data_IF_169753772881
#
_entry.id   IF_169753772881
#
_cell.length_a   1.000
_cell.length_b   1.000
_cell.length_c   1.000
_cell.angle_alpha   90.00
_cell.angle_beta   90.00
_cell.angle_gamma   90.00
#
_symmetry.space_group_name_H-M   'P 1'
#
loop_
_entity.id
_entity.type
_entity.pdbx_description
1 polymer ?
#
# COMPACT_ATOMS: atom_id res chain seq x y z
N UNK A 1 -25.06 61.93 39.19
CA UNK A 1 -24.79 62.18 37.51
C UNK A 1 -25.55 63.80 37.25
N UNK A 2 -25.23 64.25 36.42
CA UNK A 2 -25.84 65.49 36.16
C UNK A 2 -27.09 65.31 35.40
N UNK A 3 -28.58 65.61 35.84
CA UNK A 3 -29.62 65.11 34.97
C UNK A 3 -29.93 65.22 33.39
N UNK A 4 -29.59 66.26 32.85
CA UNK A 4 -29.03 66.56 31.38
C UNK A 4 -28.27 65.43 30.57
N UNK A 5 -27.24 64.77 31.60
CA UNK A 5 -26.33 63.72 30.78
C UNK A 5 -27.42 62.52 30.93
N UNK A 6 -27.90 61.90 32.01
CA UNK A 6 -28.63 61.33 32.42
C UNK A 6 -30.08 60.84 30.99
N UNK A 7 -30.38 61.99 31.36
CA UNK A 7 -31.79 61.92 30.48
C UNK A 7 -30.87 61.79 28.51
N UNK A 8 -29.81 62.46 28.49
CA UNK A 8 -29.55 62.28 27.11
C UNK A 8 -28.73 60.82 26.86
N UNK A 9 -28.68 60.35 27.55
CA UNK A 9 -27.56 58.65 27.77
C UNK A 9 -28.95 57.25 27.48
N UNK A 10 -29.69 57.91 28.41
CA UNK A 10 -31.64 57.18 28.19
C UNK A 10 -32.15 57.25 27.13
N UNK A 11 -32.18 58.72 26.66
CA UNK A 11 -32.57 58.62 25.34
C UNK A 11 -31.93 57.65 23.95
N UNK A 12 -30.41 57.54 23.90
CA UNK A 12 -29.58 57.19 23.41
C UNK A 12 -29.51 55.05 23.44
N UNK A 13 -29.67 55.18 24.54
CA UNK A 13 -29.66 53.79 24.88
C UNK A 13 -30.76 52.89 25.52
N UNK A 14 -32.23 53.58 26.00
CA UNK A 14 -33.38 52.92 26.11
C UNK A 14 -34.00 52.43 24.72
N UNK A 15 -33.97 53.83 24.22
CA UNK A 15 -34.91 53.71 22.60
C UNK A 15 -35.83 54.77 22.56
N UNK A 16 -36.28 54.57 21.21
CA UNK A 16 -37.86 55.62 21.30
C UNK A 16 -39.04 55.48 22.30
N UNK A 17 -39.75 55.96 22.40
CA UNK A 17 -40.82 55.93 23.34
C UNK A 17 -41.99 54.66 22.28
N UNK A 18 -41.57 54.87 20.75
CA UNK A 18 -42.37 53.60 20.00
C UNK A 18 -42.15 52.07 20.52
N UNK A 19 -40.66 52.07 20.69
CA UNK A 19 -39.92 51.00 21.11
C UNK A 19 -40.41 50.57 22.14
N UNK A 20 -39.91 51.40 23.20
CA UNK A 20 -40.66 51.22 24.04
C UNK A 20 -42.24 50.58 25.02
N UNK A 21 -42.89 51.39 24.31
CA UNK A 21 -44.52 50.72 24.22
C UNK A 21 -44.86 49.85 23.44
N UNK A 22 -44.22 49.42 22.53
CA UNK A 22 -44.26 47.62 21.68
C UNK A 22 -43.68 46.91 22.65
N UNK A 23 -42.28 46.94 22.98
CA UNK A 23 -42.11 46.02 24.63
C UNK A 23 -42.94 45.84 25.34
N UNK A 24 -43.87 46.53 26.51
CA UNK A 24 -44.74 47.08 27.47
C UNK A 24 -46.10 46.25 26.74
N UNK A 25 -46.05 45.94 25.24
CA UNK A 25 -47.47 44.92 25.18
C UNK A 25 -47.58 43.56 25.30
N UNK A 26 -46.12 43.28 26.02
CA UNK A 26 -45.72 42.28 26.38
C UNK A 26 -46.51 41.46 27.75
N UNK A 27 -47.22 42.97 28.60
CA UNK A 27 -48.17 42.59 29.85
C UNK A 27 -49.33 42.36 29.38
N UNK A 28 -50.12 42.50 28.07
CA UNK A 28 -51.33 42.64 27.74
C UNK A 28 -51.87 41.34 28.03
N UNK A 29 -51.54 40.21 28.66
CA UNK A 29 -52.50 38.80 28.93
C UNK A 29 -52.31 39.27 30.82
N UNK A 30 -52.05 39.86 30.95
CA UNK A 30 -52.10 40.25 32.62
C UNK A 30 -52.90 41.45 32.85
N UNK A 31 -52.90 42.17 31.91
CA UNK A 31 -53.76 43.82 31.95
C UNK A 31 -55.32 43.30 31.69
N UNK A 32 -55.27 42.70 30.04
CA UNK A 32 -56.43 42.64 30.13
C UNK A 32 -57.52 42.22 30.99
N UNK A 33 -57.38 41.03 31.77
CA UNK A 33 -58.09 40.48 32.78
C UNK A 33 -58.59 41.25 33.82
N UNK A 34 -57.35 41.67 33.96
CA UNK A 34 -57.76 42.94 35.34
C UNK A 34 -58.24 44.22 35.59
N UNK A 35 -58.43 45.40 34.01
CA UNK A 35 -59.37 46.15 33.78
C UNK A 35 -60.67 45.52 33.33
N UNK A 36 -60.85 43.89 33.41
CA UNK A 36 -62.58 43.26 33.26
C UNK A 36 -62.89 43.08 34.80
N UNK A 37 -62.09 42.83 35.71
CA UNK A 37 -62.10 42.29 37.20
C UNK A 37 -62.42 43.40 37.82
N UNK A 38 -61.58 44.32 38.07
CA UNK A 38 -61.79 45.63 39.11
C UNK A 38 -61.71 46.61 38.67
N UNK A 39 -61.70 47.89 39.83
CA UNK A 39 -61.22 49.26 39.47
C UNK A 39 -60.19 49.60 39.13
N UNK A 40 -59.61 49.84 37.88
CA UNK A 40 -58.38 49.49 37.24
C UNK A 40 -57.45 51.07 37.71
N UNK A 41 -57.34 51.40 39.16
CA UNK A 41 -56.26 51.98 39.59
C UNK A 41 -55.34 51.56 39.55
N UNK A 42 -53.48 52.39 38.87
CA UNK A 42 -52.72 52.21 38.93
C UNK A 42 -51.50 53.07 39.35
N UNK A 43 -50.47 52.69 39.97
CA UNK A 43 -49.16 52.96 40.71
C UNK A 43 -48.23 52.54 39.48
N UNK A 44 -47.41 53.90 39.20
CA UNK A 44 -45.88 53.00 38.31
C UNK A 44 -44.90 54.07 39.49
N UNK A 45 -44.09 53.24 39.40
CA UNK A 45 -42.94 53.85 40.75
C UNK A 45 -41.58 53.44 39.79
N UNK A 46 -41.13 54.93 39.85
CA UNK A 46 -40.04 55.37 38.89
C UNK A 46 -40.37 55.17 37.06
N UNK A 47 -41.59 56.08 37.15
CA UNK A 47 -42.07 56.71 35.84
C UNK A 47 -41.56 56.72 34.84
N UNK A 48 -40.26 57.66 35.20
CA UNK A 48 -39.53 58.51 33.77
C UNK A 48 -40.47 58.99 32.99
N UNK A 49 -40.02 58.46 31.72
CA UNK A 49 -40.37 59.16 30.49
C UNK A 49 -42.25 58.58 30.45
N UNK A 50 -42.53 58.01 30.93
CA UNK A 50 -44.04 57.64 31.42
C UNK A 50 -45.03 56.67 30.06
N UNK A 51 -44.22 56.14 29.32
CA UNK A 51 -44.29 55.26 28.39
C UNK A 51 -45.37 54.10 28.85
N UNK A 52 -45.41 53.85 29.73
CA UNK A 52 -45.92 52.57 30.98
C UNK A 52 -47.35 53.33 31.04
N UNK A 53 -47.32 54.78 31.86
CA UNK A 53 -48.27 55.26 32.04
C UNK A 53 -49.68 55.82 31.06
N UNK A 54 -49.07 55.85 29.96
CA UNK A 54 -49.57 55.75 28.05
C UNK A 54 -50.28 54.84 27.85
N UNK A 55 -49.46 53.80 28.08
CA UNK A 55 -50.46 52.22 27.58
C UNK A 55 -51.17 52.25 28.54
N UNK A 56 -50.90 52.24 30.21
CA UNK A 56 -52.11 51.40 30.83
C UNK A 56 -53.66 52.67 30.59
N UNK A 57 -53.28 53.97 29.96
CA UNK A 57 -54.10 54.67 29.72
C UNK A 57 -54.97 54.21 28.17
N UNK A 58 -54.24 53.44 27.61
CA UNK A 58 -54.84 53.04 26.36
C UNK A 58 -55.76 51.49 26.65
N UNK A 59 -55.38 50.94 27.73
CA UNK A 59 -55.87 49.80 28.53
C UNK A 59 -57.09 50.43 29.31
N UNK A 60 -57.35 51.43 29.00
CA UNK A 60 -58.43 52.16 30.53
C UNK A 60 -58.20 52.22 32.04
N UNK A 61 -57.11 52.27 32.21
CA UNK A 61 -56.67 52.46 33.61
C UNK A 61 -56.84 54.05 33.91
N UNK A 62 -57.04 53.92 35.31
CA UNK A 62 -56.39 55.40 35.84
C UNK A 62 -54.78 55.30 36.24
N UNK A 63 -54.19 55.38 35.71
CA UNK A 63 -52.64 55.29 36.14
C UNK A 63 -52.62 56.81 36.76
N UNK A 64 -51.94 56.83 37.45
CA UNK A 64 -50.53 57.89 38.26
C UNK A 64 -49.36 57.21 38.35
N UNK A 65 -48.00 58.14 38.04
CA UNK A 65 -46.88 57.64 38.31
C UNK A 65 -45.83 58.19 39.18
N UNK A 66 -44.93 58.08 39.69
CA UNK A 66 -44.09 59.00 40.42
C UNK A 66 -42.89 58.50 40.67
N UNK A 67 -41.64 60.12 40.59
CA UNK A 67 -40.73 60.03 40.15
C UNK A 67 -39.62 60.91 40.76
N UNK A 68 -38.58 60.97 41.23
CA UNK A 68 -37.57 62.02 41.50
C UNK A 68 -37.28 62.72 40.41
N UNK A 69 -36.93 62.38 39.64
CA UNK A 69 -36.70 63.54 38.55
C UNK A 69 -37.54 63.94 38.19
N UNK A 70 -37.77 65.66 38.94
CA UNK A 70 -38.74 66.25 37.95
C UNK A 70 -38.51 66.79 36.37
N UNK A 71 -37.57 66.71 35.80
CA UNK A 71 -36.92 66.84 34.57
C UNK A 71 -37.46 65.57 33.49
N UNK A 72 -37.62 64.44 33.70
CA UNK A 72 -38.51 63.45 33.07
C UNK A 72 -39.81 63.68 33.03
N UNK A 73 -40.27 63.98 34.55
CA UNK A 73 -42.09 64.24 34.61
C UNK A 73 -42.42 65.09 33.67
N UNK A 74 -41.42 66.19 33.45
CA UNK A 74 -42.34 67.65 32.28
C UNK A 74 -42.51 67.14 31.11
N UNK A 75 -41.64 66.05 30.70
CA UNK A 75 -42.64 65.68 29.00
C UNK A 75 -43.78 64.73 29.72
N UNK A 76 -43.70 64.55 30.53
CA UNK A 76 -45.13 63.66 31.21
C UNK A 76 -46.27 64.20 31.30
N UNK A 77 -46.09 65.41 31.95
CA UNK A 77 -47.20 66.70 32.37
C UNK A 77 -47.23 67.48 30.44
N UNK A 78 -46.99 67.78 29.81
CA UNK A 78 -47.67 67.88 28.61
C UNK A 78 -48.28 67.01 27.78
N UNK A 79 -47.64 65.54 27.89
CA UNK A 79 -48.72 64.61 27.54
C UNK A 79 -49.98 65.00 27.96
N UNK A 80 -50.89 65.12 29.30
CA UNK A 80 -51.48 65.22 29.98
C UNK A 80 -51.59 64.19 31.08
N UNK A 81 -50.29 62.93 31.21
CA UNK A 81 -50.36 62.04 32.42
C UNK A 81 -50.23 62.23 33.43
N UNK A 82 -50.80 61.62 34.34
CA UNK A 82 -51.06 62.05 35.53
C UNK A 82 -49.44 61.44 36.73
N UNK A 83 -48.60 62.19 37.07
CA UNK A 83 -47.39 62.43 37.44
C UNK A 83 -47.08 62.90 39.02
N UNK A 84 -46.48 62.87 39.86
CA UNK A 84 -46.32 63.45 40.83
C UNK A 84 -44.67 63.10 41.35
N UNK A 85 -43.89 64.19 41.62
CA UNK A 85 -42.41 64.32 41.64
C UNK A 85 -42.63 63.83 43.33
N UNK A 86 -41.63 62.61 43.59
CA UNK A 86 -41.49 61.98 44.94
C UNK A 86 -40.96 60.87 45.02
N UNK A 87 -41.00 60.24 46.34
CA UNK A 87 -40.45 59.23 46.56
C UNK A 87 -41.39 58.14 46.48
N UNK A 88 -41.00 57.00 45.83
CA UNK A 88 -42.11 56.03 45.83
C UNK A 88 -41.89 55.10 46.68
N UNK A 89 -41.39 54.96 48.05
CA UNK A 89 -41.99 53.93 48.84
C UNK A 89 -42.68 55.10 49.56
N UNK A 90 -43.02 56.44 49.90
CA UNK A 90 -43.87 57.25 50.78
C UNK A 90 -45.09 56.96 49.89
N UNK A 91 -45.31 57.26 48.40
CA UNK A 91 -46.18 58.01 47.46
C UNK A 91 -46.67 56.37 47.35
N UNK A 92 -46.67 54.96 47.46
CA UNK A 92 -47.24 53.62 48.23
C UNK A 92 -47.70 53.71 49.28
N UNK A 93 -46.72 54.32 50.33
CA UNK A 93 -47.31 54.20 51.57
C UNK A 93 -48.64 54.90 51.63
N UNK A 94 -49.28 56.26 50.55
CA UNK A 94 -50.18 57.19 50.99
C UNK A 94 -51.14 56.46 50.28
N UNK A 95 -51.61 55.37 49.48
CA UNK A 95 -52.01 54.52 48.89
C UNK A 95 -52.96 53.69 49.96
N UNK A 96 -54.20 53.95 50.41
CA UNK A 96 -55.10 53.37 50.60
C UNK A 96 -54.90 51.66 50.84
N UNK A 97 -55.22 51.14 51.50
CA UNK A 97 -55.17 49.35 51.76
C UNK A 97 -56.04 49.09 50.50
N UNK A 98 -56.24 47.81 49.58
CA UNK A 98 -57.15 47.61 49.03
C UNK A 98 -57.39 48.25 47.72
N UNK A 99 -56.52 49.74 47.46
CA UNK A 99 -57.28 50.97 46.66
C UNK A 99 -56.80 50.73 45.00
N UNK A 100 -55.40 49.71 44.73
CA UNK A 100 -54.94 49.82 43.12
C UNK A 100 -55.05 48.11 42.99
N UNK A 101 -55.52 48.26 41.24
CA UNK A 101 -55.55 46.99 41.07
C UNK A 101 -53.98 46.69 40.47
N UNK A 102 -53.32 47.31 40.28
CA UNK A 102 -51.65 47.61 39.51
C UNK A 102 -50.57 48.61 40.40
N UNK A 103 -50.09 47.63 40.97
CA UNK A 103 -48.70 48.67 40.77
C UNK A 103 -47.25 48.14 40.50
N UNK A 104 -46.63 49.23 39.29
CA UNK A 104 -45.80 48.67 38.67
C UNK A 104 -44.36 49.45 39.01
N UNK A 105 -42.76 49.00 38.88
CA UNK A 105 -41.85 49.46 38.75
C UNK A 105 -41.16 48.99 37.62
N UNK A 106 -41.08 49.60 36.62
CA UNK A 106 -40.12 49.41 35.66
C UNK A 106 -38.59 49.91 35.62
N UNK A 107 -37.48 49.25 36.14
CA UNK A 107 -35.97 49.32 35.79
C UNK A 107 -35.98 50.52 37.23
N UNK A 108 -36.58 49.90 38.06
CA UNK A 108 -36.30 51.24 39.85
C UNK A 108 -35.58 50.06 40.74
N UNK A 109 -35.41 48.60 40.77
CA UNK A 109 -35.35 47.53 41.58
C UNK A 109 -33.90 47.84 41.30
N UNK A 110 -33.06 47.64 40.38
CA UNK A 110 -31.66 48.04 39.89
C UNK A 110 -30.97 49.04 40.88
N UNK A 111 -31.94 50.45 41.05
CA UNK A 111 -31.19 51.47 41.50
C UNK A 111 -31.51 51.56 43.13
N UNK A 112 -32.01 50.93 43.74
CA UNK A 112 -32.49 51.24 45.17
C UNK A 112 -31.92 50.05 46.26
N UNK A 113 -31.71 50.30 47.35
CA UNK A 113 -30.93 49.33 48.41
C UNK A 113 -32.18 47.97 48.21
N UNK A 114 -31.96 46.59 48.40
CA UNK A 114 -32.80 45.59 48.42
C UNK A 114 -34.25 45.61 49.73
N UNK A 115 -33.27 46.00 50.72
CA UNK A 115 -34.74 46.58 51.81
C UNK A 115 -35.68 47.72 51.38
N UNK A 116 -35.72 48.32 50.62
CA UNK A 116 -36.33 48.73 49.62
C UNK A 116 -37.92 48.06 48.87
N UNK A 117 -36.75 47.78 48.32
CA UNK A 117 -37.60 46.28 47.09
C UNK A 117 -38.59 46.02 48.30
N UNK A 118 -37.67 45.08 49.35
CA UNK A 118 -38.90 44.19 49.73
C UNK A 118 -40.22 45.26 50.60
N UNK A 119 -39.53 46.01 51.24
CA UNK A 119 -40.21 47.16 51.00
C UNK A 119 -41.56 47.67 50.31
N UNK A 120 -41.52 48.04 49.20
CA UNK A 120 -42.17 48.14 48.29
C UNK A 120 -42.78 46.97 47.81
N UNK A 121 -42.43 45.77 47.98
CA UNK A 121 -43.31 44.33 47.75
C UNK A 121 -44.21 44.19 48.59
N UNK A 122 -44.20 44.28 50.10
CA UNK A 122 -45.09 44.79 50.99
C UNK A 122 -45.91 45.66 50.93
N UNK A 123 -45.66 46.53 50.92
CA UNK A 123 -46.92 47.85 51.03
C UNK A 123 -47.72 47.69 49.45
N UNK A 124 -47.19 47.31 48.58
CA UNK A 124 -47.61 47.08 47.20
C UNK A 124 -48.80 45.74 47.79
N UNK A 125 -48.30 45.13 49.07
CA UNK A 125 -49.14 43.66 48.81
C UNK A 125 -50.45 44.15 49.79
N UNK A 126 -50.06 45.52 50.67
CA UNK A 126 -51.09 45.92 51.52
C UNK A 126 -51.85 46.94 50.29
N UNK A 127 -51.20 47.57 49.68
CA UNK A 127 -52.40 48.61 48.72
C UNK A 127 -53.03 48.01 47.34
N UNK A 128 -52.69 46.89 47.36
CA UNK A 128 -53.56 45.69 46.14
C UNK A 128 -54.86 45.43 46.19
N UNK A 129 -55.49 45.44 45.55
CA UNK A 129 -57.01 44.94 45.52
C UNK A 129 -57.16 43.57 45.21
N UNK A 130 -57.52 42.57 46.18
CA UNK A 130 -57.61 41.20 45.87
C UNK A 130 -57.96 40.71 44.50
N UNK A 131 -56.56 40.19 43.94
CA UNK A 131 -56.33 39.59 42.96
C UNK A 131 -55.69 40.77 42.13
N UNK A 132 -55.67 41.67 42.50
CA UNK A 132 -54.30 42.84 42.09
C UNK A 132 -53.04 42.23 41.65
N UNK A 133 -52.07 43.17 41.28
CA UNK A 133 -50.70 42.75 40.51
C UNK A 133 -49.74 43.57 40.81
N UNK A 134 -48.70 43.10 40.82
CA UNK A 134 -47.59 43.68 41.36
C UNK A 134 -46.56 43.46 40.13
N UNK A 135 -45.74 44.42 39.40
CA UNK A 135 -45.25 44.00 38.13
C UNK A 135 -43.40 44.43 38.41
N UNK A 136 -42.64 44.12 38.46
CA UNK A 136 -41.17 44.74 38.88
C UNK A 136 -40.15 44.10 37.40
N UNK A 137 -40.12 44.81 36.72
CA UNK A 137 -38.97 44.97 35.89
C UNK A 137 -37.77 45.11 35.69
N UNK A 138 -36.88 44.32 35.71
CA UNK A 138 -35.40 44.72 35.47
C UNK A 138 -34.30 43.93 34.47
N UNK A 139 -33.11 44.35 34.52
CA UNK A 139 -32.06 44.15 33.49
C UNK A 139 -31.83 41.91 34.08
N UNK A 140 -31.45 41.21 33.35
CA UNK A 140 -32.01 39.54 33.90
C UNK A 140 -30.23 39.64 34.03
N UNK A 141 -29.48 39.07 34.79
CA UNK A 141 -28.35 38.30 34.77
C UNK A 141 -27.81 37.04 34.49
N UNK A 142 -29.40 36.49 34.40
CA UNK A 142 -28.77 34.74 33.23
C UNK A 142 -28.46 35.56 32.07
N UNK A 143 -28.36 36.52 31.56
CA UNK A 143 -27.98 36.68 30.23
C UNK A 143 -26.50 37.42 30.60
N UNK A 144 -25.86 36.81 30.13
CA UNK A 144 -24.14 36.73 30.55
C UNK A 144 -23.24 38.49 29.95
N UNK A 145 -24.00 38.95 29.03
CA UNK A 145 -23.29 40.10 28.73
C UNK A 145 -24.35 41.19 29.65
N UNK A 146 -24.98 41.09 30.17
CA UNK A 146 -26.31 42.03 30.79
C UNK A 146 -25.69 41.79 32.28
N UNK A 147 -25.50 40.41 32.92
CA UNK A 147 -24.85 40.37 34.42
C UNK A 147 -23.16 40.53 34.28
N UNK A 148 -22.44 40.72 33.57
CA UNK A 148 -20.76 40.90 33.37
C UNK A 148 -20.80 42.42 32.81
N UNK A 149 -21.54 42.78 32.07
CA UNK A 149 -21.26 44.01 30.87
C UNK A 149 -21.90 45.20 30.94
N UNK A 150 -23.08 45.01 30.17
CA UNK A 150 -24.19 46.20 30.31
C UNK A 150 -24.63 46.31 31.42
N UNK A 151 -24.72 45.80 31.97
CA UNK A 151 -25.86 46.35 33.81
C UNK A 151 -24.67 47.48 34.38
N UNK A 152 -23.77 47.05 34.14
CA UNK A 152 -22.76 48.11 34.89
C UNK A 152 -22.62 49.29 33.92
N UNK A 153 -23.16 50.23 32.44
CA UNK A 153 -23.17 50.70 31.62
C UNK A 153 -23.73 52.06 32.16
N UNK A 154 -24.94 51.90 33.15
CA UNK A 154 -25.76 52.85 33.96
C UNK A 154 -25.10 52.75 35.04
N UNK A 155 -24.02 53.86 35.71
CA UNK A 155 -23.49 53.41 37.27
C UNK A 155 -24.21 53.86 38.07
N UNK A 156 -25.72 54.18 38.14
CA UNK A 156 -26.56 54.35 39.05
C UNK A 156 -27.10 52.73 39.29
N UNK A 157 -26.79 51.97 38.87
CA UNK A 157 -27.46 50.75 39.19
C UNK A 157 -26.45 50.09 40.64
N UNK A 158 -27.31 49.76 41.02
CA UNK A 158 -26.43 49.03 42.71
C UNK A 158 -26.22 47.63 42.24
N UNK A 159 -26.84 46.93 41.80
CA UNK A 159 -26.37 45.02 42.17
C UNK A 159 -27.55 44.25 41.10
N UNK A 160 -26.90 43.13 40.10
CA UNK A 160 -28.15 43.08 39.52
C UNK A 160 -28.58 41.91 40.48
N UNK A 161 -30.22 41.71 40.30
CA UNK A 161 -30.86 41.00 41.01
C UNK A 161 -31.47 39.26 40.52
N UNK A 162 -30.91 38.27 40.65
CA UNK A 162 -31.11 37.15 40.32
C UNK A 162 -33.05 36.73 40.55
N UNK A 163 -33.48 36.37 39.35
CA UNK A 163 -35.06 35.70 38.74
C UNK A 163 -35.64 35.52 40.26
N UNK A 164 -34.74 34.39 40.49
CA UNK A 164 -35.50 33.46 41.67
C UNK A 164 -35.32 34.48 43.32
N UNK A 165 -34.67 35.77 43.74
CA UNK A 165 -34.57 35.95 44.39
C UNK A 165 -35.76 37.44 44.14
N UNK A 166 -35.50 37.82 43.50
CA UNK A 166 -37.18 38.76 42.95
C UNK A 166 -38.58 38.47 43.06
N UNK A 167 -38.51 36.96 42.53
CA UNK A 167 -39.62 36.07 42.95
C UNK A 167 -39.98 35.25 44.77
N UNK A 168 -38.60 35.46 45.08
CA UNK A 168 -39.08 34.97 46.53
C UNK A 168 -39.19 36.12 47.33
N UNK A 169 -38.96 37.47 47.07
CA UNK A 169 -39.49 38.45 47.76
C UNK A 169 -41.31 38.89 47.95
N UNK A 170 -41.93 38.46 46.48
CA UNK A 170 -43.01 38.32 46.25
C UNK A 170 -43.83 37.22 46.82
N UNK A 171 -43.10 35.72 47.11
CA UNK A 171 -43.52 34.89 47.79
C UNK A 171 -43.48 35.40 49.41
N UNK A 172 -42.59 35.57 49.71
CA UNK A 172 -42.07 35.97 51.17
C UNK A 172 -42.50 37.16 51.73
N UNK A 173 -43.50 38.28 51.28
CA UNK A 173 -44.56 39.08 51.34
C UNK A 173 -45.75 38.69 51.07
N UNK A 174 -46.31 37.21 50.77
CA UNK A 174 -47.71 36.78 50.89
C UNK A 174 -48.55 37.50 49.50
N UNK A 175 -47.83 36.87 48.50
CA UNK A 175 -48.68 36.53 47.22
C UNK A 175 -48.91 35.21 46.93
N UNK A 176 -50.10 35.33 46.68
CA UNK A 176 -50.51 33.88 46.36
C UNK A 176 -49.93 33.26 45.01
N UNK A 177 -49.55 33.88 44.41
CA UNK A 177 -48.36 33.36 43.21
C UNK A 177 -47.35 34.26 42.37
N UNK A 178 -46.28 33.85 41.94
CA UNK A 178 -45.81 34.88 41.09
C UNK A 178 -44.81 33.64 39.25
N UNK A 179 -44.98 34.76 38.53
CA UNK A 179 -44.45 34.58 37.60
C UNK A 179 -43.22 35.22 37.31
N UNK A 180 -42.24 34.50 37.07
CA UNK A 180 -40.75 34.95 36.08
C UNK A 180 -41.16 35.25 34.43
N UNK A 181 -41.12 36.51 34.38
CA UNK A 181 -41.61 36.93 32.36
C UNK A 181 -40.37 37.39 32.11
N UNK A 182 -39.86 36.33 31.13
CA UNK A 182 -38.45 36.90 30.58
C UNK A 182 -38.53 37.69 29.28
N UNK A 183 -37.87 38.81 29.19
CA UNK A 183 -38.43 39.37 28.16
C UNK A 183 -37.35 40.19 27.11
N UNK A 184 -37.89 40.35 25.81
CA UNK A 184 -36.53 41.48 24.86
C UNK A 184 -35.28 40.70 24.00
N UNK A 185 -35.68 38.79 24.46
CA UNK A 185 -34.85 38.47 23.39
C UNK A 185 -34.34 38.57 22.22
N UNK A 186 -33.82 37.67 21.14
CA UNK A 186 -34.21 38.57 19.89
C UNK A 186 -35.06 37.36 19.13
N UNK A 187 -36.05 37.71 18.24
CA UNK A 187 -36.92 36.72 17.60
C UNK A 187 -36.44 35.48 17.21
N UNK A 188 -35.43 35.44 16.38
CA UNK A 188 -34.76 34.51 15.97
C UNK A 188 -34.55 33.21 16.80
N UNK A 189 -34.02 33.42 17.76
CA UNK A 189 -33.84 32.51 18.53
C UNK A 189 -34.84 31.76 19.14
N UNK A 190 -36.46 31.84 19.15
CA UNK A 190 -37.28 30.89 19.30
C UNK A 190 -37.28 29.71 17.63
N UNK A 191 -36.78 30.15 17.12
CA UNK A 191 -36.81 29.37 16.41
C UNK A 191 -36.07 27.68 15.83
N UNK A 192 -35.92 26.64 15.64
CA UNK A 192 -34.92 25.65 15.33
C UNK A 192 -33.55 25.89 14.27
N UNK A 193 -33.53 27.44 14.19
CA UNK A 193 -32.22 27.33 13.64
C UNK A 193 -31.16 27.03 14.29
N UNK A 194 -29.78 26.95 13.70
CA UNK A 194 -28.34 26.29 14.36
C UNK A 194 -28.17 27.58 15.75
N UNK A 195 -27.69 27.03 16.65
CA UNK A 195 -27.06 28.17 17.84
C UNK A 195 -25.37 27.77 17.47
N UNK A 196 -24.83 29.65 17.84
CA UNK A 196 -23.45 28.98 17.59
C UNK A 196 -23.59 29.71 19.13
N UNK A 197 -22.41 29.40 20.27
CA UNK A 197 -21.78 29.74 21.49
C UNK A 197 -22.53 31.32 21.83
N UNK A 198 -22.08 32.05 20.79
CA UNK A 198 -22.60 33.31 21.51
C UNK A 198 -23.86 33.61 21.71
N UNK A 199 -24.79 32.84 20.35
CA UNK A 199 -26.20 33.15 21.41
C UNK A 199 -26.65 32.22 22.83
N UNK A 200 -25.96 31.87 23.97
CA UNK A 200 -26.12 31.74 25.00
C UNK A 200 -25.92 32.48 25.62
N UNK A 201 -24.30 33.02 25.23
CA UNK A 201 -24.22 33.80 26.19
C UNK A 201 -25.19 35.50 26.62
N UNK A 202 -25.15 35.55 25.20
CA UNK A 202 -26.07 36.89 24.85
C UNK A 202 -27.35 36.79 24.43
N UNK A 203 -27.95 35.64 23.96
CA UNK A 203 -29.32 35.72 23.75
C UNK A 203 -30.42 35.42 24.85
N UNK A 204 -30.18 34.76 25.59
CA UNK A 204 -31.23 35.05 27.09
C UNK A 204 -31.79 36.23 27.14
N UNK A 205 -32.74 36.45 27.74
CA UNK A 205 -33.60 37.41 27.51
C UNK A 205 -32.95 38.39 28.35
N UNK A 206 -32.61 39.47 27.59
CA UNK A 206 -31.77 40.89 28.66
C UNK A 206 -32.14 41.32 29.54
N UNK A 207 -33.71 41.39 29.33
CA UNK A 207 -34.79 41.93 30.72
C UNK A 207 -35.58 40.66 31.62
N UNK A 208 -35.58 40.48 32.77
CA UNK A 208 -37.18 40.08 33.19
C UNK A 208 -38.18 40.82 34.07
N UNK A 209 -39.20 39.89 34.12
CA UNK A 209 -39.55 40.63 35.34
C UNK A 209 -40.11 39.83 36.44
N UNK A 210 -40.62 40.36 37.64
CA UNK A 210 -41.70 39.33 38.16
C UNK A 210 -42.97 39.55 38.40
N UNK A 211 -44.01 39.37 37.76
CA UNK A 211 -45.44 39.56 38.01
C UNK A 211 -45.89 38.67 39.14
N UNK A 212 -46.42 39.02 40.32
CA UNK A 212 -46.89 38.55 41.64
C UNK A 212 -48.41 39.19 41.30
N UNK A 213 -49.54 37.91 41.95
CA UNK A 213 -50.89 38.40 42.74
C UNK A 213 -51.30 38.06 43.46
N UNK A 214 -51.80 38.92 44.44
CA UNK A 214 -52.64 38.80 45.48
C UNK A 214 -53.67 37.69 45.58
N UNK A 215 -54.22 36.96 46.97
CA UNK A 215 -54.90 36.56 46.75
C UNK A 215 -56.59 37.30 46.71
N UNK A 216 -56.85 36.10 46.05
CA UNK A 216 -58.56 36.29 45.34
C UNK A 216 -59.70 35.20 45.51
N UNK A 217 -61.12 35.63 45.27
CA UNK A 217 -61.82 34.64 45.00
C UNK A 217 -61.76 33.84 43.68
N UNK A 218 -61.36 32.32 43.63
CA UNK A 218 -61.23 31.62 42.44
C UNK A 218 -61.81 32.30 40.73
N UNK A 219 -63.40 32.72 41.05
CA UNK A 219 -63.41 33.69 39.35
C UNK A 219 -62.57 35.03 38.91
N UNK A 220 -62.20 35.44 40.37
CA UNK A 220 -60.88 36.34 39.60
C UNK A 220 -59.82 36.00 39.14
N UNK A 221 -58.95 34.86 40.36
CA UNK A 221 -57.79 34.02 40.02
C UNK A 221 -57.85 33.73 38.40
N UNK A 222 -59.05 32.44 38.15
CA UNK A 222 -58.94 31.43 36.97
C UNK A 222 -58.87 32.37 35.50
N UNK A 223 -59.25 34.14 35.97
CA UNK A 223 -59.18 34.45 34.31
C UNK A 223 -57.54 35.02 33.89
N UNK A 224 -56.63 34.67 35.25
CA UNK A 224 -55.19 34.68 34.48
C UNK A 224 -54.50 33.73 34.81
N UNK A 225 -55.37 32.47 34.63
CA UNK A 225 -54.61 31.18 34.16
C UNK A 225 -53.69 31.05 33.46
N UNK A 226 -54.02 31.11 32.14
CA UNK A 226 -53.39 31.39 30.87
C UNK A 226 -52.61 32.00 30.71
N UNK A 227 -51.91 33.33 31.63
CA UNK A 227 -51.05 34.31 31.88
C UNK A 227 -50.13 33.97 32.60
N UNK A 228 -50.49 32.93 33.94
CA UNK A 228 -49.02 32.65 34.68
C UNK A 228 -48.73 31.27 33.98
N UNK A 229 -49.61 30.72 33.19
CA UNK A 229 -49.84 28.85 32.83
C UNK A 229 -48.41 29.20 31.61
N UNK A 230 -48.60 30.00 30.70
CA UNK A 230 -47.49 30.22 29.63
C UNK A 230 -46.23 30.31 30.17
N UNK A 231 -45.52 30.59 29.50
CA UNK A 231 -43.39 30.11 29.19
C UNK A 231 -43.42 31.18 28.79
N UNK A 232 -42.39 32.55 29.16
CA UNK A 232 -42.26 33.47 28.78
C UNK A 232 -40.75 33.79 28.13
N UNK A 233 -40.48 34.42 27.22
CA UNK A 233 -38.69 34.70 27.31
C UNK A 233 -37.97 33.38 27.18
N UNK A 234 -36.37 32.96 26.94
CA UNK A 234 -35.38 32.18 26.86
C UNK A 234 -34.48 32.31 28.23
N UNK A 235 -34.58 31.39 28.96
CA UNK A 235 -33.59 31.38 29.70
C UNK A 235 -32.24 30.31 29.49
N UNK A 236 -31.08 30.64 30.38
CA UNK A 236 -29.81 30.24 30.12
C UNK A 236 -29.28 28.91 29.89
N UNK A 237 -30.60 28.48 30.63
CA UNK A 237 -30.27 26.78 31.24
C UNK A 237 -30.65 25.95 29.71
N UNK A 238 -32.25 26.32 29.25
CA UNK A 238 -32.84 26.10 28.14
C UNK A 238 -32.11 26.01 26.84
N UNK A 239 -31.16 27.46 26.87
CA UNK A 239 -30.59 27.81 25.24
C UNK A 239 -29.61 26.87 25.40
N UNK A 240 -28.76 26.78 27.10
CA UNK A 240 -27.62 25.95 26.56
C UNK A 240 -27.61 24.32 26.16
N UNK A 241 -28.64 24.03 26.81
CA UNK A 241 -28.85 22.48 26.90
C UNK A 241 -29.27 22.26 25.37
N UNK A 242 -30.22 22.98 24.06
CA UNK A 242 -30.56 23.38 22.84
C UNK A 242 -29.00 23.35 21.94
N UNK A 243 -28.14 24.10 22.71
CA UNK A 243 -26.82 24.10 22.25
C UNK A 243 -26.11 22.36 22.43
N UNK A 244 -26.12 22.30 23.21
CA UNK A 244 -25.52 21.02 23.70
C UNK A 244 -26.29 19.81 22.81
N UNK A 245 -27.29 19.76 22.92
CA UNK A 245 -27.63 18.69 21.84
C UNK A 245 -27.48 19.07 20.55
N UNK A 246 -27.44 20.21 20.06
CA UNK A 246 -27.32 20.37 18.67
C UNK A 246 -26.26 19.62 18.25
N UNK A 247 -24.74 20.06 19.17
CA UNK A 247 -23.50 19.56 19.20
C UNK A 247 -23.22 18.04 19.53
N UNK A 248 -24.44 17.42 19.98
CA UNK A 248 -24.09 15.72 20.15
C UNK A 248 -24.79 15.23 19.17
N UNK A 249 -25.62 15.59 18.18
CA UNK A 249 -26.51 15.36 17.11
C UNK A 249 -24.89 15.05 15.88
N UNK A 250 -24.91 16.50 15.97
CA UNK A 250 -23.42 16.66 14.82
C UNK A 250 -22.34 16.19 14.97
N UNK A 251 -21.79 15.57 16.40
CA UNK A 251 -21.18 14.80 16.40
C UNK A 251 -21.46 13.58 15.99
N UNK A 252 -22.48 12.76 16.31
CA UNK A 252 -23.58 11.24 16.00
C UNK A 252 -22.90 11.54 14.54
N UNK A 253 -23.32 12.33 13.83
CA UNK A 253 -23.81 12.34 12.51
C UNK A 253 -21.84 12.09 11.67
N UNK A 254 -21.47 12.99 12.25
CA UNK A 254 -20.02 13.03 11.68
C UNK A 254 -18.96 11.63 11.92
N UNK A 255 -19.43 10.88 13.21
CA UNK A 255 -18.98 9.42 14.17
C UNK A 255 -19.67 8.54 12.73
N UNK A 256 -20.78 8.46 12.41
CA UNK A 256 -21.44 7.36 11.62
C UNK A 256 -20.83 7.13 10.01
N UNK A 257 -20.58 8.94 9.35
CA UNK A 257 -20.13 9.32 8.46
C UNK A 257 -18.73 8.89 8.43
N UNK A 258 -17.72 8.78 9.11
CA UNK A 258 -16.39 8.53 9.78
C UNK A 258 -15.95 6.72 9.75
N UNK A 259 -17.12 6.09 10.15
CA UNK A 259 -17.63 4.90 10.42
C UNK A 259 -17.49 4.07 8.43
N UNK A 260 -18.81 4.85 7.72
CA UNK A 260 -19.14 4.45 6.81
C UNK A 260 -17.96 4.22 5.70
N UNK A 261 -16.94 5.81 5.99
CA UNK A 261 -15.99 5.78 5.06
C UNK A 261 -14.96 4.55 5.38
N UNK A 262 -14.22 4.72 6.73
CA UNK A 262 -13.47 3.28 7.14
C UNK A 262 -14.15 2.13 7.18
N UNK A 263 -15.55 1.78 6.23
CA UNK A 263 -15.90 0.52 6.21
C UNK A 263 -15.56 0.27 4.91
N UNK A 264 -16.09 1.47 4.06
CA UNK A 264 -15.29 1.33 2.17
C UNK A 264 -13.90 1.32 2.16
N UNK A 265 -13.49 2.06 2.77
CA UNK A 265 -11.61 1.97 3.18
C UNK A 265 -11.46 0.35 3.44
N UNK A 266 -11.80 -0.24 4.21
CA UNK A 266 -11.72 -1.85 4.83
C UNK A 266 -11.46 -2.28 3.23
N UNK A 267 -12.99 -2.51 2.80
CA UNK A 267 -13.10 -3.15 1.87
C UNK A 267 -12.53 -2.70 0.59
N UNK A 268 -12.12 -2.05 -0.28
CA UNK A 268 -11.29 -1.57 -1.11
C UNK A 268 -9.68 -2.01 -0.47
N UNK A 269 -9.25 -2.24 0.62
CA UNK A 269 -8.08 -2.79 1.16
C UNK A 269 -7.91 -3.83 0.74
N UNK A 270 -8.91 -4.92 1.29
CA UNK A 270 -9.13 -5.97 0.99
C UNK A 270 -9.62 -6.39 -0.44
N UNK A 271 -10.05 -6.07 -1.49
CA UNK A 271 -10.42 -6.52 -2.64
C UNK A 271 -8.90 -5.92 -3.62
N UNK A 272 -7.96 -4.78 -3.16
CA UNK A 272 -6.48 -4.72 -3.76
C UNK A 272 -6.01 -6.13 -3.07
N UNK A 273 -5.99 -6.41 -2.36
CA UNK A 273 -4.87 -7.18 -1.53
C UNK A 273 -5.72 -8.48 -2.20
N UNK A 274 -6.98 -9.01 -2.43
CA UNK A 274 -7.43 -10.30 -3.04
C UNK A 274 -6.49 -10.41 -4.25
N UNK A 275 -6.83 -8.97 -5.58
CA UNK A 275 -6.43 -8.77 -6.75
C UNK A 275 -5.00 -9.09 -6.95
N UNK A 276 -4.28 -8.22 -5.67
CA UNK A 276 -2.69 -8.45 -5.82
C UNK A 276 -2.68 -10.05 -5.26
N UNK A 277 -2.78 -11.09 -4.64
CA UNK A 277 -2.53 -12.20 -4.59
C UNK A 277 -2.96 -13.19 -5.64
N UNK A 278 -4.08 -12.46 -6.57
CA UNK A 278 -4.44 -13.22 -7.62
C UNK A 278 -3.70 -13.46 -9.22
N UNK A 279 -3.23 -11.57 -9.08
CA UNK A 279 -2.05 -11.63 -9.65
C UNK A 279 -0.75 -12.19 -9.32
N UNK A 280 0.07 -12.59 -8.07
CA UNK A 280 0.90 -13.53 -7.73
C UNK A 280 0.95 -14.71 -8.28
N UNK A 281 -0.67 -15.42 -8.27
CA UNK A 281 -0.55 -16.41 -8.57
C UNK A 281 -0.51 -17.19 -10.11
N UNK A 282 -1.14 -15.80 -10.39
CA UNK A 282 -0.92 -15.88 -12.19
C UNK A 282 0.71 -15.76 -12.60
N UNK A 283 1.44 -14.91 -12.04
CA UNK A 283 2.38 -14.71 -12.42
C UNK A 283 3.29 -15.96 -12.44
N UNK A 284 3.22 -17.15 -10.55
CA UNK A 284 3.71 -17.91 -10.65
C UNK A 284 3.51 -18.87 -11.51
N UNK A 285 2.37 -18.96 -12.15
CA UNK A 285 1.37 -20.04 -12.97
C UNK A 285 1.99 -19.68 -14.61
N UNK A 286 2.41 -18.21 -14.87
CA UNK A 286 3.07 -18.39 -15.93
C UNK A 286 4.77 -18.33 -15.79
N UNK A 287 5.52 -18.49 -14.79
CA UNK A 287 6.67 -18.87 -14.68
C UNK A 287 6.96 -20.63 -14.62
N UNK A 288 5.74 -20.91 -13.88
CA UNK A 288 5.98 -22.69 -14.23
C UNK A 288 5.24 -22.92 -15.75
N UNK A 289 5.04 -22.29 -16.22
CA UNK A 289 4.43 -22.62 -17.83
C UNK A 289 5.74 -22.48 -19.03
N UNK A 290 6.32 -20.87 -18.56
CA UNK A 290 7.64 -21.01 -19.21
C UNK A 290 8.68 -21.46 -18.90
N UNK A 291 8.86 -22.21 -17.96
CA UNK A 291 9.86 -23.03 -17.51
C UNK A 291 9.21 -24.29 -18.16
N UNK A 292 8.67 -25.05 -18.56
CA UNK A 292 7.50 -26.26 -18.88
C UNK A 292 8.17 -25.88 -20.29
N UNK A 293 7.42 -24.71 -20.80
CA UNK A 293 7.82 -24.51 -22.16
C UNK A 293 9.51 -24.70 -22.66
N UNK A 294 10.52 -23.83 -21.78
CA UNK A 294 11.86 -23.80 -21.99
C UNK A 294 12.37 -25.69 -22.07
N UNK A 295 12.32 -26.46 -20.98
CA UNK A 295 12.83 -27.77 -20.86
C UNK A 295 12.19 -28.33 -21.78
N UNK A 296 10.87 -28.64 -22.50
CA UNK A 296 10.43 -28.72 -23.66
C UNK A 296 11.51 -28.57 -24.80
N UNK A 297 11.51 -27.13 -25.21
CA UNK A 297 12.94 -26.57 -26.21
C UNK A 297 13.77 -27.06 -26.37
N UNK A 298 14.51 -27.38 -24.84
CA UNK A 298 15.53 -28.32 -24.74
C UNK A 298 15.79 -29.98 -25.03
N UNK A 299 14.52 -30.70 -24.92
CA UNK A 299 14.40 -31.74 -25.18
C UNK A 299 14.44 -31.90 -26.37
N UNK A 300 13.26 -31.00 -27.34
CA UNK A 300 13.34 -30.89 -28.59
C UNK A 300 14.97 -30.51 -29.19
N UNK A 301 15.93 -29.91 -29.13
CA UNK A 301 17.07 -29.66 -29.17
C UNK A 301 17.62 -30.94 -28.59
N UNK A 302 18.08 -31.44 -27.64
CA UNK A 302 18.50 -32.76 -27.66
C UNK A 302 18.06 -34.24 -28.53
N UNK A 303 16.72 -34.36 -28.33
CA UNK A 303 16.22 -35.34 -29.52
C UNK A 303 17.18 -34.81 -31.54
N UNK A 304 16.44 -33.16 -31.70
CA UNK A 304 17.17 -33.27 -33.07
C UNK A 304 19.05 -33.69 -33.30
N UNK A 305 19.36 -32.85 -32.22
CA UNK A 305 20.90 -33.44 -32.51
C UNK A 305 21.36 -34.53 -32.43
N UNK A 306 20.59 -35.76 -31.47
CA UNK A 306 20.60 -37.35 -31.57
C UNK A 306 20.27 -37.69 -33.17
N UNK A 307 19.33 -36.90 -33.47
CA UNK A 307 18.79 -37.50 -34.96
C UNK A 307 19.88 -37.22 -35.99
N UNK A 308 20.69 -35.80 -35.70
CA UNK A 308 21.67 -34.86 -36.90
C UNK A 308 23.15 -36.10 -36.53
N UNK A 309 22.83 -36.79 -35.43
CA UNK A 309 24.39 -37.47 -34.86
C UNK A 309 23.64 -39.14 -35.52
N UNK A 310 22.73 -39.28 -35.28
CA UNK A 310 22.20 -40.91 -35.88
C UNK A 310 22.12 -40.96 -37.91
N UNK A 311 21.78 -39.22 -38.07
CA UNK A 311 21.77 -39.51 -39.45
C UNK A 311 23.33 -39.11 -40.74
N UNK A 312 24.13 -38.63 -39.15
CA UNK A 312 25.28 -39.14 -39.54
C UNK A 312 26.47 -40.08 -39.89
N UNK A 313 25.57 -40.72 -38.59
CA UNK A 313 26.24 -42.41 -38.08
C UNK A 313 25.52 -42.99 -39.63
N UNK A 314 24.54 -42.77 -39.97
CA UNK A 314 23.91 -43.71 -41.42
C UNK A 314 24.91 -43.17 -42.84
N UNK A 315 25.29 -41.77 -42.87
CA UNK A 315 25.93 -41.40 -43.87
C UNK A 315 27.37 -42.04 -43.86
N UNK A 316 27.69 -42.31 -42.40
CA UNK A 316 29.50 -43.03 -42.43
C UNK A 316 29.16 -44.02 -43.21
N UNK A 317 28.08 -45.64 -42.17
CA UNK A 317 27.65 -46.37 -42.97
C UNK A 317 27.50 -46.39 -44.11
N UNK A 318 26.41 -46.14 -44.57
CA UNK A 318 26.41 -46.33 -46.16
C UNK A 318 27.92 -45.89 -47.28
N UNK A 319 28.18 -44.83 -46.65
CA UNK A 319 29.86 -44.96 -47.29
C UNK A 319 30.53 -45.85 -47.43
N UNK A 320 31.01 -46.52 -45.89
CA UNK A 320 31.77 -47.54 -45.74
C UNK A 320 30.94 -48.81 -46.80
N UNK A 321 29.68 -49.18 -46.75
CA UNK A 321 29.15 -50.05 -47.19
C UNK A 321 29.17 -50.17 -48.98
N UNK A 322 29.70 -48.52 -49.53
CA UNK A 322 29.84 -48.47 -51.11
C UNK A 322 31.49 -48.84 -50.90
N UNK A 323 32.01 -48.17 -50.09
CA UNK A 323 33.76 -48.86 -50.34
C UNK A 323 34.07 -50.05 -50.18
N UNK A 324 33.06 -50.91 -49.38
CA UNK A 324 33.20 -52.23 -49.20
C UNK A 324 32.47 -53.11 -50.90
N UNK A 325 31.66 -52.69 -51.04
CA UNK A 325 30.81 -52.81 -52.82
C UNK A 325 31.89 -52.71 -53.69
N UNK A 326 32.99 -51.62 -53.63
CA UNK A 326 33.81 -51.06 -54.65
C UNK A 326 35.03 -52.26 -54.96
N UNK A 327 35.56 -52.68 -53.24
CA UNK A 327 36.32 -53.49 -53.28
C UNK A 327 35.76 -54.69 -53.52
N UNK A 328 34.48 -55.20 -53.51
CA UNK A 328 34.27 -56.87 -53.79
C UNK A 328 34.40 -56.58 -55.08
N UNK A 329 33.48 -55.84 -55.86
CA UNK A 329 33.95 -55.69 -57.52
C UNK A 329 35.07 -55.55 -57.62
N UNK A 330 36.41 -54.37 -57.44
CA UNK A 330 37.50 -54.93 -57.59
C UNK A 330 37.82 -56.70 -57.30
N UNK A 331 37.39 -56.67 -56.34
CA UNK A 331 37.89 -58.50 -56.41
C UNK A 331 37.65 -59.34 -57.44
N UNK A 332 36.16 -58.90 -58.05
CA UNK A 332 35.83 -59.94 -58.35
C UNK A 332 36.23 -59.74 -60.19
N UNK A 333 36.75 -58.55 -60.28
CA UNK A 333 37.37 -58.23 -61.46
C UNK A 333 39.19 -58.80 -61.65
N UNK A 334 39.53 -58.59 -60.47
CA UNK A 334 40.78 -59.71 -60.25
C UNK A 334 41.01 -61.34 -60.54
N UNK A 335 39.68 -62.01 -59.97
CA UNK A 335 39.26 -63.15 -60.01
C UNK A 335 38.73 -63.21 -61.77
N UNK A 336 38.28 -62.88 -62.64
CA UNK A 336 37.87 -62.61 -64.03
C UNK A 336 39.41 -62.64 -64.36
N UNK A 337 40.24 -61.41 -64.26
CA UNK A 337 41.42 -61.75 -65.09
C UNK A 337 42.08 -62.48 -64.58
N UNK A 338 42.03 -63.28 -63.46
CA UNK A 338 42.53 -65.23 -63.05
C UNK A 338 41.93 -65.72 -64.00
N UNK A 339 40.86 -66.08 -64.05
CA UNK A 339 39.83 -67.04 -64.78
C UNK A 339 40.67 -66.68 -66.09
N UNK A 340 40.69 -65.73 -67.10
CA UNK A 340 40.85 -65.25 -68.38
C UNK A 340 42.78 -65.99 -68.58
N UNK A 341 43.33 -65.42 -67.44
CA UNK A 341 44.54 -65.93 -67.66
C UNK A 341 44.81 -67.61 -67.53
N UNK A 342 44.00 -68.76 -66.65
CA UNK A 342 43.76 -70.42 -66.81
C UNK A 342 43.59 -70.54 -68.20
N UNK A 343 42.57 -69.90 -68.58
CA UNK A 343 42.47 -70.47 -70.01
C UNK A 343 43.48 -69.88 -71.34
N UNK A 344 43.80 -68.69 -71.05
CA UNK A 344 45.62 -68.93 -71.75
C UNK A 344 46.30 -69.93 -71.46
N UNK A 345 46.20 -70.47 -70.56
CA UNK A 345 47.32 -71.47 -70.28
C UNK A 345 46.48 -72.38 -70.82
N UNK A 346 45.39 -73.03 -70.60
CA UNK A 346 44.89 -74.72 -71.17
C UNK A 346 45.06 -74.78 -72.54
N UNK A 347 45.03 -73.63 -73.93
CA UNK A 347 45.48 -73.90 -75.02
C UNK A 347 47.04 -73.39 -75.03
N UNK A 348 47.83 -73.31 -74.20
CA UNK A 348 49.37 -73.37 -74.56
C UNK A 348 50.16 -75.21 -73.79
N UNK A 349 49.05 -75.53 -72.69
CA UNK A 349 49.25 -77.07 -73.07
C UNK A 349 48.56 -77.74 -73.99
N UNK A 350 47.76 -77.54 -74.46
CA UNK A 350 47.08 -78.45 -75.84
C UNK A 350 48.28 -77.97 -77.03
N UNK A 351 48.63 -77.14 -77.17
CA UNK A 351 49.62 -76.66 -78.53
C UNK A 351 50.87 -77.36 -78.02
N UNK A 352 51.14 -77.77 -76.56
CA UNK A 352 52.44 -78.65 -76.35
C UNK A 352 52.21 -79.65 -76.98
N UNK A 353 51.40 -80.65 -76.19
CA UNK A 353 51.11 -82.31 -76.24
C UNK A 353 51.01 -82.38 -77.68
N UNK A 354 50.24 -81.39 -78.55
CA UNK A 354 50.03 -81.96 -80.10
C UNK A 354 51.57 -81.61 -80.70
N UNK A 355 52.50 -80.95 -79.96
CA UNK A 355 54.25 -81.47 -80.57
C UNK A 355 54.96 -82.08 -80.47
N UNK A 356 54.42 -83.08 -79.35
CA UNK A 356 55.43 -84.06 -78.84
C UNK A 356 54.36 -85.56 -79.56
N UNK A 357 53.72 -85.51 -79.80
CA UNK A 357 52.92 -86.77 -80.67
C UNK A 357 53.95 -86.55 -82.04
N UNK A 358 53.91 -85.67 -82.88
CA UNK A 358 54.50 -85.09 -83.91
C UNK A 358 56.46 -85.73 -84.02
N UNK A 359 56.98 -85.39 -82.74
CA UNK A 359 58.00 -85.70 -82.46
C UNK A 359 58.36 -87.40 -82.21
N UNK A 360 57.23 -88.03 -82.22
CA UNK A 360 57.83 -89.74 -81.68
C UNK A 360 57.36 -90.47 -82.83
N UNK A 361 56.70 -89.78 -83.99
CA UNK A 361 56.62 -90.60 -85.49
C UNK A 361 57.64 -90.64 -85.81
N UNK A 362 58.53 -89.30 -86.09
CA UNK A 362 59.48 -89.15 -86.31
C UNK A 362 60.50 -89.89 -86.17
N UNK A 363 60.67 -90.45 -84.63
CA UNK A 363 61.89 -91.37 -84.41
C UNK A 363 61.40 -92.49 -84.85
N UNK A 364 60.52 -93.47 -84.98
CA UNK A 364 60.25 -94.92 -84.94
C UNK A 364 60.06 -95.08 -86.69
N UNK A 365 60.23 -94.08 -87.17
CA UNK A 365 60.66 -94.39 -89.19
C UNK A 365 61.74 -94.41 -89.32
N UNK A 366 62.77 -93.70 -88.22
CA UNK A 366 64.40 -93.89 -88.70
C UNK A 366 65.27 -94.73 -88.55
N UNK A 367 64.46 -95.97 -87.61
CA UNK A 367 65.20 -97.08 -86.91
C UNK A 367 64.82 -98.53 -87.89
N UNK A 368 64.25 -98.51 -88.85
CA UNK A 368 63.40 -99.27 -89.72
C UNK A 368 64.44 -99.18 -91.03
N UNK A 369 65.05 -98.69 -91.87
CA UNK A 369 65.95 -98.34 -92.56
C UNK A 369 66.92 -99.29 -92.58
N UNK A 370 67.18 -100.15 -93.86
CA UNK A 370 68.37 -101.14 -94.29
C UNK A 370 69.78 -101.34 -94.17
N UNK A 371 70.27 -99.58 -93.89
CA UNK A 371 71.65 -99.22 -94.23
C UNK A 371 72.46 -98.80 -92.81
N UNK A 372 71.65 -99.46 -91.47
CA UNK A 372 72.24 -98.91 -90.23
C UNK A 372 73.17 -99.99 -89.80
N UNK A 373 73.09 -101.34 -90.24
CA UNK A 373 73.60 -102.53 -89.95
C UNK A 373 75.52 -102.61 -90.37
N UNK A 374 75.72 -101.85 -90.90
CA UNK A 374 76.75 -102.12 -91.71
C UNK A 374 78.37 -100.97 -91.43
N UNK A 375 77.95 -99.84 -90.92
CA UNK A 375 79.24 -98.88 -90.39
C UNK A 375 78.79 -98.79 -89.03
N UNK A 376 80.02 -97.99 -88.65
CA UNK A 376 80.35 -97.53 -87.25
C UNK A 376 80.86 -97.86 -86.34
N UNK A 377 81.75 -99.06 -85.61
CA UNK A 377 82.64 -99.28 -85.28
C UNK A 377 83.83 -98.46 -84.59
N UNK A 378 83.73 -97.76 -85.75
CA UNK A 378 84.41 -95.93 -85.50
C UNK A 378 84.25 -95.06 -84.98
N UNK A 379 82.70 -95.04 -84.57
CA UNK A 379 82.23 -93.43 -83.77
C UNK A 379 82.56 -94.24 -81.70
N UNK A 380 83.49 -94.71 -81.43
CA UNK A 380 83.89 -94.60 -80.17
C UNK A 380 84.81 -93.21 -79.49
N UNK A 381 85.50 -92.76 -80.74
CA UNK A 381 87.06 -91.92 -80.85
C UNK A 381 86.40 -90.45 -80.79
N UNK A 382 85.59 -89.48 -81.06
CA UNK A 382 85.43 -88.52 -81.71
C UNK A 382 84.26 -87.58 -80.81
N UNK A 383 83.46 -88.25 -79.45
CA UNK A 383 83.14 -87.25 -78.58
C UNK A 383 83.99 -87.58 -76.75
N UNK A 384 85.33 -87.84 -77.22
CA UNK A 384 85.91 -88.06 -75.72
C UNK A 384 86.58 -86.59 -75.68
N UNK A 385 85.72 -85.22 -75.72
CA UNK A 385 86.19 -83.83 -76.31
C UNK A 385 85.73 -82.75 -75.12
N UNK A 386 84.47 -82.13 -75.06
CA UNK A 386 83.93 -81.31 -73.94
C UNK A 386 83.00 -82.64 -72.63
N UNK A 387 84.09 -81.87 -71.73
CA UNK A 387 84.39 -81.37 -70.54
C UNK A 387 83.52 -80.11 -70.27
N UNK A 388 83.17 -80.55 -68.85
CA UNK A 388 82.82 -79.50 -67.60
C UNK A 388 81.67 -78.13 -68.14
N UNK A 389 80.94 -78.56 -67.46
CA UNK A 389 80.58 -77.17 -66.33
C UNK A 389 78.60 -77.85 -65.55
N UNK A 390 79.23 -77.93 -64.61
CA UNK A 390 77.77 -78.00 -63.47
C UNK A 390 77.42 -79.56 -63.08
N UNK A 391 78.48 -80.37 -62.34
CA UNK A 391 77.84 -81.07 -61.62
C UNK A 391 77.90 -81.26 -60.10
N UNK A 392 77.36 -81.05 -59.06
CA UNK A 392 78.48 -80.80 -57.47
C UNK A 392 78.23 -79.85 -56.45
N UNK A 393 77.42 -78.96 -56.43
CA UNK A 393 77.88 -77.98 -56.00
C UNK A 393 76.81 -77.46 -54.56
N UNK A 394 75.43 -78.36 -54.38
CA UNK A 394 74.31 -78.60 -53.74
C UNK A 394 74.21 -79.32 -52.15
N UNK A 395 75.60 -80.09 -52.62
CA UNK A 395 75.63 -81.44 -51.42
C UNK A 395 77.02 -81.02 -50.36
N UNK A 396 77.53 -80.56 -51.03
CA UNK A 396 78.94 -80.05 -50.18
C UNK A 396 78.53 -79.02 -48.78
N UNK A 397 77.44 -77.84 -49.13
CA UNK A 397 77.60 -76.99 -48.74
C UNK A 397 76.52 -77.58 -47.36
N UNK A 398 76.08 -78.08 -46.73
CA UNK A 398 75.37 -78.80 -45.61
C UNK A 398 76.97 -79.40 -45.01
N UNK A 399 77.62 -80.21 -45.27
CA UNK A 399 78.68 -80.61 -44.43
C UNK A 399 79.57 -79.48 -43.48
N UNK A 400 79.91 -78.74 -44.59
CA UNK A 400 81.25 -77.35 -43.83
C UNK A 400 80.39 -76.57 -42.92
N UNK A 401 79.37 -76.35 -42.97
CA UNK A 401 78.90 -75.40 -42.16
C UNK A 401 78.40 -76.28 -40.18
N UNK A 402 78.00 -77.74 -40.27
CA UNK A 402 78.70 -78.18 -39.30
C UNK A 402 80.00 -78.47 -38.89
N UNK A 403 80.57 -78.77 -39.81
CA UNK A 403 82.17 -78.77 -39.21
C UNK A 403 83.18 -77.29 -38.75
N UNK A 404 82.08 -76.42 -39.17
CA UNK A 404 82.53 -74.59 -38.58
C UNK A 404 82.50 -74.39 -37.20
N UNK A 405 81.13 -74.85 -36.90
CA UNK A 405 80.57 -74.63 -35.77
C UNK A 405 81.19 -75.42 -34.41
N UNK A 406 82.07 -76.63 -34.53
CA UNK A 406 82.33 -77.63 -34.18
C UNK A 406 84.53 -76.50 -33.95
N UNK A 407 85.10 -76.41 -34.92
CA UNK A 407 86.04 -75.72 -34.41
C UNK A 407 85.73 -74.26 -33.67
N UNK A 408 85.09 -73.56 -34.22
CA UNK A 408 85.05 -72.46 -33.02
C UNK A 408 85.18 -72.17 -31.70
N UNK A 409 84.18 -73.55 -31.25
CA UNK A 409 83.99 -73.97 -29.62
C UNK A 409 85.06 -74.40 -28.74
N UNK A 410 86.17 -74.87 -29.29
CA UNK A 410 87.74 -75.48 -29.18
C UNK A 410 89.02 -74.88 -28.91
N UNK A 411 89.72 -74.10 -27.92
CA UNK A 411 90.93 -73.83 -28.05
C UNK A 411 91.73 -75.32 -28.20
N UNK A 412 92.85 -75.39 -28.59
CA UNK A 412 94.11 -74.94 -29.27
C UNK A 412 94.05 -74.96 -30.88
N UNK A 413 93.37 -75.57 -31.60
CA UNK A 413 93.08 -75.18 -32.95
C UNK A 413 93.37 -73.80 -33.78
N UNK A 414 93.22 -72.89 -32.68
CA UNK A 414 93.08 -71.53 -33.23
C UNK A 414 94.64 -71.29 -33.26
N UNK A 415 95.43 -72.00 -32.86
CA UNK A 415 97.19 -72.27 -33.05
C UNK A 415 97.54 -72.49 -34.29
N UNK A 416 97.18 -73.89 -34.31
CA UNK A 416 97.18 -74.66 -35.63
C UNK A 416 96.85 -74.01 -37.13
N UNK A 417 95.77 -73.60 -37.16
CA UNK A 417 95.39 -73.13 -38.50
C UNK A 417 95.61 -71.60 -38.53
N UNK A 418 96.40 -70.79 -37.52
CA UNK A 418 96.81 -69.59 -37.51
C UNK A 418 97.75 -69.53 -38.95
N UNK A 419 98.71 -70.20 -39.43
CA UNK A 419 99.70 -69.66 -40.59
C UNK A 419 98.65 -70.05 -42.10
N UNK A 420 98.29 -71.20 -41.69
CA UNK A 420 97.42 -71.05 -42.74
C UNK A 420 95.94 -70.38 -43.40
N UNK A 421 95.64 -69.36 -42.61
CA UNK A 421 95.00 -68.63 -42.55
C UNK A 421 95.13 -66.93 -42.79
N UNK A 422 96.75 -67.05 -43.53
CA UNK A 422 96.77 -65.73 -43.90
C UNK A 422 97.46 -65.74 -45.30
N UNK A 423 97.30 -66.83 -46.13
CA UNK A 423 97.52 -66.79 -47.57
C UNK A 423 96.12 -66.20 -48.14
N UNK A 424 94.80 -66.19 -48.04
CA UNK A 424 93.74 -66.21 -48.62
C UNK A 424 93.25 -65.12 -48.12
N UNK A 425 93.37 -63.47 -48.58
CA UNK A 425 92.67 -62.58 -47.72
C UNK A 425 91.18 -62.89 -48.38
N UNK A 426 90.13 -61.84 -47.71
CA UNK A 426 88.72 -62.11 -47.87
C UNK A 426 87.67 -63.09 -47.64
N UNK A 427 88.55 -64.09 -46.35
CA UNK A 427 87.52 -65.08 -46.08
C UNK A 427 87.15 -64.06 -44.33
N UNK A 428 87.74 -63.50 -43.71
CA UNK A 428 88.02 -62.84 -42.67
C UNK A 428 86.49 -62.06 -42.23
N UNK A 429 86.58 -61.08 -43.04
CA UNK A 429 85.00 -59.95 -43.35
C UNK A 429 83.69 -61.02 -43.68
N UNK A 430 83.69 -61.75 -44.19
CA UNK A 430 82.13 -62.99 -44.72
C UNK A 430 81.69 -63.84 -43.51
N UNK A 431 82.75 -63.98 -42.19
CA UNK A 431 82.22 -64.35 -41.27
C UNK A 431 82.22 -63.72 -40.22
N UNK A 432 82.65 -62.64 -39.99
CA UNK A 432 81.67 -60.99 -39.10
C UNK A 432 80.37 -60.67 -39.44
N UNK A 433 80.38 -60.86 -40.57
CA UNK A 433 78.95 -60.27 -41.59
C UNK A 433 77.75 -60.75 -40.86
N UNK A 434 77.63 -61.94 -41.08
CA UNK A 434 76.75 -63.08 -40.35
C UNK A 434 76.24 -62.75 -38.81
N UNK A 435 76.92 -62.21 -38.10
CA UNK A 435 76.73 -62.22 -36.62
C UNK A 435 75.96 -60.28 -36.36
N UNK A 436 76.31 -60.10 -37.18
CA UNK A 436 75.97 -58.36 -37.19
C UNK A 436 74.59 -58.03 -38.04
N UNK A 437 73.81 -58.67 -37.68
CA UNK A 437 72.30 -58.49 -38.27
C UNK A 437 71.21 -58.87 -37.56
N UNK A 438 71.37 -58.75 -35.72
CA UNK A 438 70.49 -58.52 -34.80
C UNK A 438 70.24 -57.49 -33.97
N UNK A 439 70.76 -56.64 -34.31
CA UNK A 439 70.69 -55.60 -33.44
C UNK A 439 71.07 -54.13 -34.55
N UNK A 440 69.39 -53.11 -34.48
CA UNK A 440 69.97 -51.83 -34.91
C UNK A 440 68.02 -51.21 -34.88
N UNK A 441 67.92 -51.03 -33.63
CA UNK A 441 66.94 -50.01 -33.70
C UNK A 441 66.44 -48.73 -31.87
N UNK A 442 67.25 -47.86 -31.39
CA UNK A 442 67.24 -47.08 -30.56
C UNK A 442 66.11 -45.51 -31.05
N UNK A 443 65.69 -44.94 -29.89
CA UNK A 443 65.96 -44.94 -28.57
C UNK A 443 63.82 -43.44 -28.13
N UNK A 444 63.92 -44.40 -26.92
CA UNK A 444 64.02 -43.10 -25.64
C UNK A 444 63.55 -41.66 -26.12
N UNK A 445 63.05 -40.87 -25.63
CA UNK A 445 62.42 -40.66 -24.04
C UNK A 445 63.58 -39.57 -23.70
N UNK A 446 62.66 -38.24 -22.40
CA UNK A 446 63.71 -37.17 -22.03
C UNK A 446 62.55 -36.08 -22.55
N UNK A 447 61.88 -35.26 -22.16
CA UNK A 447 62.03 -34.55 -20.56
C UNK A 447 60.61 -34.16 -20.31
N UNK A 448 60.36 -34.83 -19.24
CA UNK A 448 59.37 -33.43 -18.33
C UNK A 448 60.87 -32.64 -17.15
N UNK A 449 60.20 -31.11 -17.25
CA UNK A 449 60.64 -30.29 -16.71
C UNK A 449 60.11 -28.81 -16.00
N UNK A 450 60.03 -28.82 -14.74
CA UNK A 450 58.79 -27.72 -14.08
C UNK A 450 59.46 -26.44 -14.32
N UNK A 451 58.78 -25.48 -14.77
CA UNK A 451 58.48 -24.18 -14.41
C UNK A 451 58.00 -23.42 -13.51
N UNK A 452 58.94 -22.71 -12.80
CA UNK A 452 58.12 -21.91 -11.48
C UNK A 452 58.02 -20.68 -11.49
N UNK A 453 56.70 -19.86 -10.64
CA UNK A 453 55.81 -19.28 -10.87
C UNK A 453 56.46 -17.86 -11.02
N UNK A 454 56.72 -17.48 -12.26
CA UNK A 454 57.07 -16.06 -12.49
C UNK A 454 56.53 -15.61 -14.28
N UNK A 455 56.01 -16.19 -14.84
CA UNK A 455 56.21 -16.28 -16.90
C UNK A 455 54.53 -16.65 -17.01
N UNK A 456 53.26 -17.10 -16.10
CA UNK A 456 51.93 -16.91 -16.34
C UNK A 456 50.80 -15.72 -16.54
N UNK A 457 50.40 -16.15 -17.81
CA UNK A 457 49.60 -14.78 -17.69
C UNK A 457 48.77 -14.23 -16.96
N UNK A 458 47.92 -13.33 -16.40
CA UNK A 458 47.17 -12.66 -15.33
C UNK A 458 45.86 -14.24 -15.58
N UNK A 459 45.40 -14.56 -16.52
CA UNK A 459 43.75 -15.83 -16.73
C UNK A 459 44.71 -16.91 -16.38
N UNK A 460 46.07 -17.36 -16.86
CA UNK A 460 46.62 -18.66 -16.37
C UNK A 460 46.90 -19.06 -15.10
N UNK A 461 47.61 -17.74 -14.82
CA UNK A 461 47.58 -17.93 -12.73
C UNK A 461 46.53 -17.70 -12.08
N UNK A 462 45.20 -17.29 -12.57
CA UNK A 462 44.06 -17.16 -11.90
C UNK A 462 43.12 -18.79 -11.96
N UNK A 463 43.08 -19.64 -13.22
CA UNK A 463 42.72 -20.67 -13.49
C UNK A 463 44.11 -21.92 -12.56
N UNK A 464 45.15 -21.85 -12.42
CA UNK A 464 45.84 -22.62 -11.73
C UNK A 464 45.70 -22.43 -10.26
N UNK A 465 45.53 -21.68 -9.90
CA UNK A 465 45.34 -21.11 -8.30
C UNK A 465 43.46 -21.09 -7.82
N UNK A 466 42.83 -21.78 -8.32
CA UNK A 466 41.26 -22.29 -8.69
C UNK A 466 41.21 -23.51 -8.74
N UNK A 467 42.26 -23.97 -9.92
CA UNK A 467 42.43 -25.99 -10.01
C UNK A 467 42.93 -26.50 -8.13
N UNK A 468 44.10 -24.95 -8.21
CA UNK A 468 44.75 -25.87 -6.44
C UNK A 468 43.47 -25.60 -5.51
N UNK A 469 42.32 -24.52 -5.31
CA UNK A 469 41.85 -24.62 -4.26
C UNK A 469 40.87 -25.68 -4.21
N UNK A 470 40.16 -26.08 -5.68
CA UNK A 470 39.48 -27.00 -5.92
C UNK A 470 39.87 -28.90 -5.37
N UNK A 471 41.24 -28.68 -5.18
CA UNK A 471 42.02 -30.13 -5.18
C UNK A 471 42.06 -29.82 -3.98
N UNK A 472 42.75 -28.83 -2.94
CA UNK A 472 42.52 -29.04 -1.61
C UNK A 472 41.42 -29.24 -1.02
N UNK A 473 40.11 -28.80 -1.54
CA UNK A 473 39.10 -28.84 -0.89
C UNK A 473 38.74 -30.56 -1.00
N UNK A 474 39.32 -31.31 -1.95
CA UNK A 474 38.71 -32.40 -2.26
C UNK A 474 39.69 -33.71 -1.36
N UNK A 475 40.81 -33.19 -0.86
CA UNK A 475 41.94 -34.20 0.34
C UNK A 475 41.48 -33.78 1.82
N UNK A 476 40.07 -33.03 2.15
CA UNK A 476 39.98 -32.98 3.30
C UNK A 476 38.47 -33.46 3.71
#
# INVERSE_FOLDING_TARGET
MTEPFYRAFEDRYRGSRDVIKQRLRAYAPFLEPLVQAQQPQALDLGCGRGEWLELLGEYGFNARGVDLDDGMLAACRERGLQVETGDAVAALRACPDHSLALVSAFHLVEHIPFELVQEITREAQRALQPGGLLIMETPNPENLVVGASSFYMDPSHLRPIPPSLLAFTAEHAGYQRHKVVRLQEEPALHSDRPLALIHVLEGPSPDYSVVAQTSAPAEILTRFDTAFATDYGIALGPLALRYEQQHEQRLAELHLLAQAQQREAQQLHQALQQQAQSLEHQSQSLQQQAQSLQQQAQAQQQQQAEHEQLAASLTQLSHSLDLAHAHAAHQAEALNHAGHRLGLLEQRTEAAEARADAAQQHVIALLSSSSWRLTAPLRKVVTLGHRVRNGGRRRLKALIVRAGQAVLRRPALKRLARPLLRLVPGLQSRLYGMVIQAQAAPAAAVLLQEAAPGQLSPRTARIFQELKKVQETRNR
#
